data_IF_671851501326
#
_entry.id   IF_671851501326
#
_cell.length_a   1.000
_cell.length_b   1.000
_cell.length_c   1.000
_cell.angle_alpha   90.00
_cell.angle_beta   90.00
_cell.angle_gamma   90.00
#
_symmetry.space_group_name_H-M   'P 1'
#
loop_
_entity.id
_entity.type
_entity.pdbx_description
1 polymer ?
#
# COMPACT_ATOMS: atom_id res chain seq x y z
N UNK A 1 -2.88 11.10 -13.08
CA UNK A 1 -1.38 10.71 -13.63
C UNK A 1 -1.23 9.14 -13.45
N UNK A 2 -1.18 8.33 -14.00
CA UNK A 2 -1.60 6.71 -14.08
C UNK A 2 -0.22 6.03 -14.98
N UNK A 3 0.69 6.68 -15.06
CA UNK A 3 1.85 6.14 -16.06
C UNK A 3 2.15 4.93 -15.28
N UNK A 4 2.81 3.48 -16.08
CA UNK A 4 3.71 2.93 -15.20
C UNK A 4 4.75 3.59 -14.32
N UNK A 5 5.48 2.88 -13.41
CA UNK A 5 6.75 3.09 -12.57
C UNK A 5 7.81 3.53 -13.33
N UNK A 6 8.23 2.69 -14.34
CA UNK A 6 9.35 3.07 -15.38
C UNK A 6 9.75 4.91 -15.10
N UNK A 7 8.24 5.03 -15.51
CA UNK A 7 8.40 6.74 -16.26
C UNK A 7 7.49 7.78 -15.13
N UNK A 8 6.85 7.53 -14.28
CA UNK A 8 6.07 8.02 -13.16
C UNK A 8 7.06 9.22 -12.37
N UNK A 9 8.56 9.30 -12.70
CA UNK A 9 8.83 10.22 -11.59
C UNK A 9 8.92 11.57 -12.57
N UNK A 10 9.70 10.59 -13.79
CA UNK A 10 9.53 11.82 -15.26
C UNK A 10 8.78 12.69 -15.43
N UNK A 11 7.15 11.77 -15.72
CA UNK A 11 6.05 12.69 -15.68
C UNK A 11 5.68 13.55 -14.35
N UNK A 12 6.04 12.99 -12.76
CA UNK A 12 5.07 14.22 -12.09
C UNK A 12 5.98 15.15 -12.17
N UNK A 13 7.84 15.17 -12.51
CA UNK A 13 8.96 16.04 -12.46
C UNK A 13 8.32 17.38 -13.48
N UNK A 14 7.50 17.41 -14.55
CA UNK A 14 6.49 18.14 -15.75
C UNK A 14 5.57 18.45 -14.76
N UNK A 15 4.41 17.33 -14.29
CA UNK A 15 3.24 18.21 -13.14
C UNK A 15 3.62 18.97 -12.06
N UNK A 16 4.84 18.74 -11.59
CA UNK A 16 4.65 19.53 -10.39
C UNK A 16 4.95 21.14 -10.45
N UNK A 17 5.38 21.68 -11.80
CA UNK A 17 5.60 22.90 -12.26
C UNK A 17 3.89 23.46 -12.82
N UNK A 18 3.26 22.76 -13.05
CA UNK A 18 2.00 23.27 -13.22
C UNK A 18 1.13 23.81 -11.89
N UNK A 19 -0.08 24.62 -12.06
CA UNK A 19 -0.94 25.01 -11.29
C UNK A 19 -2.16 24.00 -10.84
N UNK A 20 -2.15 22.89 -11.56
CA UNK A 20 -3.16 21.71 -11.51
C UNK A 20 -3.32 21.22 -10.53
N UNK A 21 -4.30 20.81 -10.25
CA UNK A 21 -4.52 19.66 -8.94
C UNK A 21 -4.26 18.25 -9.73
N UNK A 22 -3.76 17.70 -9.07
CA UNK A 22 -2.86 16.10 -9.37
C UNK A 22 -3.58 15.18 -8.45
N UNK A 23 -4.33 14.07 -9.16
CA UNK A 23 -4.48 12.88 -8.46
C UNK A 23 -3.23 11.90 -9.68
N UNK A 24 -2.65 11.07 -8.71
CA UNK A 24 -1.54 10.36 -9.05
C UNK A 24 -1.74 8.96 -8.74
N UNK A 25 -1.77 7.80 -9.22
CA UNK A 25 -2.46 6.52 -8.94
C UNK A 25 -1.25 5.62 -9.16
N UNK A 26 -0.19 5.79 -9.44
CA UNK A 26 0.38 5.01 -10.18
C UNK A 26 1.54 4.88 -8.79
N UNK A 27 1.92 3.36 -8.84
CA UNK A 27 3.35 3.10 -7.91
C UNK A 27 4.48 3.48 -8.19
N UNK A 28 5.37 3.67 -7.46
CA UNK A 28 6.93 3.93 -8.01
C UNK A 28 7.35 5.03 -7.89
N UNK A 29 6.95 5.76 -7.04
CA UNK A 29 7.37 7.39 -7.03
C UNK A 29 8.47 7.31 -5.98
N UNK A 30 9.56 7.93 -6.35
CA UNK A 30 11.21 8.24 -5.36
C UNK A 30 10.23 9.18 -3.89
N UNK A 31 11.08 8.77 -3.16
CA UNK A 31 11.02 9.19 -1.55
C UNK A 31 11.72 10.88 -1.50
N UNK A 32 12.11 11.00 -2.25
CA UNK A 32 12.10 12.57 -3.20
C UNK A 32 11.43 13.44 -3.44
N UNK A 33 10.67 12.43 -4.68
CA UNK A 33 9.04 12.88 -5.36
C UNK A 33 8.52 13.18 -4.92
N UNK A 34 8.02 12.15 -3.61
CA UNK A 34 6.82 12.34 -2.47
C UNK A 34 7.07 13.60 -2.25
N UNK A 35 8.33 14.09 -1.16
CA UNK A 35 8.51 15.17 -0.81
C UNK A 35 8.82 16.50 -1.31
N UNK A 36 8.83 16.39 -2.54
CA UNK A 36 8.83 17.80 -3.82
C UNK A 36 7.40 18.27 -3.63
N UNK A 37 6.17 16.44 -4.56
CA UNK A 37 5.19 16.99 -4.04
C UNK A 37 4.37 17.47 -3.30
N UNK A 38 4.79 17.32 -1.93
CA UNK A 38 4.07 17.35 -0.38
C UNK A 38 4.57 19.19 -0.60
N UNK A 39 5.58 19.15 -0.79
CA UNK A 39 5.98 21.17 -1.10
C UNK A 39 5.30 21.68 -1.87
N UNK A 40 5.12 21.14 -3.01
CA UNK A 40 4.16 22.19 -3.83
C UNK A 40 2.60 22.20 -3.64
N UNK A 41 2.44 21.52 -3.02
CA UNK A 41 1.00 21.15 -1.92
C UNK A 41 0.68 22.12 -1.56
N UNK A 42 1.03 23.70 -1.56
CA UNK A 42 0.55 24.79 -0.60
C UNK A 42 -0.55 25.25 -1.04
N UNK A 43 -0.95 25.56 -2.42
CA UNK A 43 -2.33 26.11 -3.21
C UNK A 43 -2.76 25.57 -3.97
N UNK A 44 -2.73 23.99 -4.04
CA UNK A 44 -3.63 22.92 -4.68
C UNK A 44 -3.60 21.35 -3.92
N UNK A 45 -4.55 21.22 -4.65
CA UNK A 45 -4.76 19.41 -4.10
C UNK A 45 -3.79 18.47 -4.96
N UNK A 46 -3.00 17.43 -3.98
CA UNK A 46 -2.17 16.62 -4.64
C UNK A 46 -2.30 15.17 -3.98
N UNK A 47 -2.76 14.46 -4.68
CA UNK A 47 -3.75 13.24 -4.06
C UNK A 47 -2.61 12.05 -4.60
N UNK A 48 -2.24 11.30 -4.17
CA UNK A 48 -1.22 10.13 -3.99
C UNK A 48 -1.63 8.43 -3.96
N UNK A 49 -2.64 7.91 -4.44
CA UNK A 49 -2.76 6.69 -4.21
C UNK A 49 -2.76 5.74 -4.92
N UNK A 50 -1.56 5.34 -4.68
CA UNK A 50 -0.58 3.95 -5.16
C UNK A 50 -1.68 2.78 -5.22
N UNK A 51 -2.20 2.45 -4.76
CA UNK A 51 -3.14 1.20 -4.45
C UNK A 51 -4.42 1.80 -3.98
N UNK A 52 -5.75 1.73 -5.44
CA UNK A 52 -6.83 2.25 -4.79
C UNK A 52 -7.87 0.55 -4.27
N UNK A 53 -7.36 -0.28 -4.17
CA UNK A 53 -7.96 -1.26 -3.56
C UNK A 53 -8.30 -0.63 -1.70
N UNK A 54 -9.77 -0.71 -1.69
CA UNK A 54 -10.30 -0.44 -0.48
C UNK A 54 -9.75 -1.82 0.69
N UNK A 55 -9.74 -2.47 0.45
CA UNK A 55 -9.64 -3.93 0.75
C UNK A 55 -8.07 -3.76 1.29
N UNK A 56 -7.26 -3.61 0.32
CA UNK A 56 -5.44 -3.10 1.07
C UNK A 56 -5.39 -2.29 1.91
N UNK A 57 -6.25 -0.76 1.85
CA UNK A 57 -6.27 0.32 2.62
C UNK A 57 -6.85 -0.33 3.94
N UNK A 58 -7.63 -1.19 4.18
CA UNK A 58 -8.87 -1.12 5.59
C UNK A 58 -7.11 -2.25 6.24
N UNK A 59 -7.05 -3.45 5.22
CA UNK A 59 -5.72 -4.00 5.82
C UNK A 59 -4.49 -3.30 6.70
N UNK A 60 -4.03 -2.36 5.47
CA UNK A 60 -2.99 -1.75 6.04
C UNK A 60 -3.39 -0.74 7.48
N UNK A 61 -4.88 -0.43 7.37
CA UNK A 61 -5.51 0.19 8.99
C UNK A 61 -5.22 -0.35 9.87
N UNK A 62 -5.49 -1.79 9.99
CA UNK A 62 -6.05 -2.84 10.62
C UNK A 62 -4.93 -3.14 11.13
N UNK A 63 -3.77 -3.80 10.59
CA UNK A 63 -2.30 -4.03 10.45
C UNK A 63 -1.97 -2.96 11.40
N UNK A 64 -2.04 -1.48 11.28
CA UNK A 64 -1.57 -0.43 12.14
C UNK A 64 -1.74 -0.92 13.94
N UNK A 65 -3.21 -0.56 13.98
CA UNK A 65 -3.52 -0.99 15.14
C UNK A 65 -2.95 -2.36 15.94
N UNK A 66 -2.93 -3.64 15.05
CA UNK A 66 -2.93 -4.57 15.54
C UNK A 66 -1.40 -4.94 15.70
N UNK A 67 -0.33 -4.31 15.04
CA UNK A 67 0.80 -3.83 15.21
C UNK A 67 1.20 -3.61 16.53
N UNK A 68 0.65 -3.09 17.70
CA UNK A 68 1.06 -2.62 18.74
C UNK A 68 0.44 -3.24 19.60
N UNK A 69 -0.61 -4.38 19.62
CA UNK A 69 -0.89 -5.65 20.58
C UNK A 69 -0.49 -6.63 20.20
N UNK A 70 0.26 -6.94 19.47
CA UNK A 70 0.79 -8.38 18.87
C UNK A 70 2.32 -8.08 18.86
N UNK A 71 3.03 -9.24 19.53
CA UNK A 71 4.72 -9.49 19.51
C UNK A 71 5.23 -9.68 18.30
N UNK A 72 4.81 -10.41 17.14
CA UNK A 72 5.32 -10.33 16.18
C UNK A 72 4.33 -10.65 14.48
N UNK A 73 4.55 -10.68 13.64
CA UNK A 73 4.32 -10.60 12.33
C UNK A 73 4.87 -11.07 11.22
N UNK A 74 4.41 -11.60 9.79
CA UNK A 74 4.90 -11.60 8.69
C UNK A 74 3.94 -11.39 7.64
N UNK A 75 4.52 -11.57 6.77
CA UNK A 75 3.23 -10.99 5.67
C UNK A 75 3.51 -11.76 4.35
N UNK A 76 2.57 -12.44 3.70
CA UNK A 76 2.58 -13.41 2.68
C UNK A 76 1.84 -12.76 1.30
N UNK A 77 2.93 -12.25 0.81
CA UNK A 77 1.49 -11.59 -0.85
C UNK A 77 2.42 -12.87 -1.81
N UNK A 78 0.65 -12.47 -2.62
CA UNK A 78 0.58 -13.93 -3.74
C UNK A 78 0.31 -12.96 -5.05
N UNK A 79 0.79 -13.08 -6.26
CA UNK A 79 0.17 -12.01 -7.50
C UNK A 79 0.73 -13.15 -8.43
N UNK A 80 0.24 -12.79 -9.89
CA UNK A 80 0.28 -13.71 -10.94
C UNK A 80 1.48 -13.91 -11.43
N UNK A 81 1.96 -15.22 -12.19
CA UNK A 81 3.35 -15.38 -12.45
C UNK A 81 3.54 -14.32 -13.62
N UNK A 82 3.41 -13.78 -14.28
CA UNK A 82 3.84 -12.61 -14.88
C UNK A 82 4.51 -11.19 -14.09
N UNK A 83 3.98 -11.33 -12.80
CA UNK A 83 4.54 -10.23 -11.96
C UNK A 83 5.89 -10.33 -11.50
N UNK A 84 6.94 -9.46 -12.13
CA UNK A 84 8.27 -9.97 -11.80
C UNK A 84 8.93 -9.04 -11.01
N UNK A 85 8.35 -8.16 -10.06
CA UNK A 85 8.86 -7.44 -8.52
C UNK A 85 8.13 -8.72 -7.78
N UNK A 86 9.19 -9.04 -6.75
CA UNK A 86 9.24 -9.40 -5.48
C UNK A 86 10.36 -8.72 -4.55
N UNK A 87 9.26 -8.20 -3.48
CA UNK A 87 8.48 -8.38 -2.74
C UNK A 87 6.82 -7.16 -3.44
N UNK A 88 6.05 -7.38 -3.72
CA UNK A 88 4.75 -6.26 -4.40
C UNK A 88 5.16 -5.03 -3.69
N UNK A 89 5.23 -3.77 -4.40
CA UNK A 89 5.00 -2.42 -3.62
C UNK A 89 3.84 -2.28 -2.43
N UNK A 90 2.92 -2.72 -2.42
CA UNK A 90 1.87 -2.55 -1.25
C UNK A 90 2.57 -3.12 -0.22
N UNK A 91 2.80 -4.68 0.43
CA UNK A 91 3.93 -5.30 0.55
C UNK A 91 4.89 -4.78 1.45
N UNK A 92 5.61 -4.12 0.76
CA UNK A 92 6.75 -3.09 1.11
C UNK A 92 6.07 -1.89 2.00
N UNK A 93 5.58 -1.08 1.46
CA UNK A 93 4.28 -0.27 1.66
C UNK A 93 3.65 -0.55 3.51
N UNK A 94 3.38 -1.52 3.78
CA UNK A 94 2.42 -2.25 4.96
C UNK A 94 3.64 -2.33 5.73
N UNK A 95 4.63 -3.16 4.97
CA UNK A 95 5.67 -3.42 6.09
C UNK A 95 6.46 -2.59 7.05
N UNK A 96 6.85 -1.71 6.22
CA UNK A 96 7.51 -0.05 6.58
C UNK A 96 6.34 0.74 7.10
N UNK A 97 5.00 0.60 7.23
CA UNK A 97 3.72 1.07 8.01
C UNK A 97 4.05 0.45 8.99
N UNK A 98 4.77 -0.66 10.00
CA UNK A 98 5.01 -1.27 10.96
C UNK A 98 5.77 -0.49 12.12
N UNK A 99 5.52 -0.74 12.93
CA UNK A 99 6.67 -0.89 13.78
C UNK A 99 8.14 -1.94 13.34
N UNK A 100 9.01 -1.36 13.43
CA UNK A 100 10.40 -1.82 13.15
C UNK A 100 11.16 -2.91 14.27
N UNK A 101 10.63 -2.49 15.47
CA UNK A 101 10.79 -3.32 16.77
C UNK A 101 9.87 -4.48 17.06
N UNK A 102 8.61 -4.87 15.77
CA UNK A 102 8.28 -6.11 16.06
C UNK A 102 8.82 -7.11 15.66
N UNK A 103 9.59 -8.09 15.83
CA UNK A 103 9.96 -8.76 15.24
C UNK A 103 9.02 -9.89 14.35
N UNK A 104 9.58 -10.86 13.42
CA UNK A 104 8.92 -11.31 12.01
C UNK A 104 8.93 -12.66 12.59
N UNK A 105 7.72 -13.42 11.81
CA UNK A 105 7.65 -14.75 12.14
C UNK A 105 7.81 -15.34 11.10
N UNK A 106 8.25 -16.28 11.48
CA UNK A 106 9.19 -17.91 10.13
C UNK A 106 7.96 -18.15 9.91
N UNK A 107 8.00 -18.36 8.08
CA UNK A 107 6.77 -19.19 7.42
C UNK A 107 7.78 -20.33 7.07
N UNK A 108 6.83 -21.52 7.14
CA UNK A 108 7.85 -23.06 6.36
C UNK A 108 7.25 -22.63 5.00
N UNK A 109 7.50 -23.65 4.03
CA UNK A 109 7.02 -23.64 2.32
C UNK A 109 8.03 -23.11 1.78
N UNK A 110 7.28 -23.77 0.49
CA UNK A 110 8.33 -22.66 -1.07
C UNK A 110 7.85 -21.57 -1.49
N UNK A 111 8.18 -20.83 -1.52
CA UNK A 111 8.38 -19.39 -1.92
C UNK A 111 9.05 -18.84 -2.67
N UNK A 112 8.65 -17.79 -4.02
CA UNK A 112 9.23 -17.53 -4.89
C UNK A 112 10.24 -16.52 -4.84
N UNK A 113 10.19 -15.84 -3.37
CA UNK A 113 11.19 -14.71 -2.68
C UNK A 113 10.93 -14.63 -1.39
N UNK A 114 11.94 -14.13 -0.91
CA UNK A 114 11.93 -14.09 0.79
C UNK A 114 12.48 -12.81 0.96
N UNK A 115 11.51 -11.79 1.24
CA UNK A 115 12.50 -10.72 0.97
C UNK A 115 12.34 -9.93 3.21
N UNK A 116 13.26 -9.09 3.46
CA UNK A 116 13.66 -9.05 4.64
C UNK A 116 12.60 -7.65 4.99
N UNK A 117 12.17 -6.50 4.69
CA UNK A 117 11.95 -4.92 4.92
C UNK A 117 11.41 -4.27 6.43
N UNK A 118 11.98 -3.51 6.37
CA UNK A 118 12.00 -2.81 7.99
C UNK A 118 11.59 -4.25 8.83
N UNK A 119 12.59 -5.13 9.27
CA UNK A 119 12.63 -6.27 9.83
C UNK A 119 11.36 -7.12 10.50
N UNK A 120 10.53 -7.12 8.91
CA UNK A 120 9.76 -7.81 8.86
C UNK A 120 9.92 -9.02 7.57
N UNK A 121 9.46 -10.06 7.63
CA UNK A 121 9.78 -11.34 6.74
C UNK A 121 8.24 -10.77 5.28
N UNK A 122 9.08 -10.78 4.09
CA UNK A 122 7.50 -11.03 3.62
C UNK A 122 7.95 -11.97 2.25
N UNK A 123 6.71 -12.80 2.42
CA UNK A 123 7.17 -14.03 1.83
C UNK A 123 6.28 -13.90 0.65
N UNK A 124 6.91 -14.17 -1.02
CA UNK A 124 6.29 -13.72 -2.08
C UNK A 124 6.25 -15.35 -3.12
N UNK A 125 4.77 -15.16 -3.55
CA UNK A 125 4.19 -16.32 -4.17
C UNK A 125 4.11 -16.15 -5.55
N UNK A 126 4.14 -16.73 -6.65
CA UNK A 126 3.84 -16.60 -7.64
C UNK A 126 3.32 -17.27 -8.38
N UNK A 127 2.00 -17.56 -9.07
CA UNK A 127 1.12 -18.60 -9.56
C UNK A 127 0.01 -17.92 -9.79
N UNK A 128 0.03 -18.52 -11.37
CA UNK A 128 -1.50 -18.23 -12.25
C UNK A 128 -3.11 -18.43 -11.83
N UNK A 129 -3.30 -19.00 -10.83
CA UNK A 129 -4.50 -19.17 -10.01
C UNK A 129 -4.62 -17.44 -8.93
N UNK A 130 -3.79 -17.04 -8.79
CA UNK A 130 -3.68 -15.82 -8.45
C UNK A 130 -3.98 -14.10 -8.86
N UNK A 131 -4.39 -12.84 -8.46
CA UNK A 131 -4.21 -12.10 -9.44
C UNK A 131 -3.68 -11.11 -8.23
N UNK A 132 -4.00 -10.94 -6.97
CA UNK A 132 -3.44 -10.33 -5.76
C UNK A 132 -4.00 -11.06 -5.33
N UNK A 133 -3.21 -10.75 -3.86
CA UNK A 133 -3.65 -11.14 -2.25
C UNK A 133 -2.50 -11.35 -1.68
N UNK A 134 -2.96 -10.59 -0.05
CA UNK A 134 -1.89 -10.32 1.00
C UNK A 134 -2.45 -10.89 2.16
N UNK A 135 -1.53 -11.46 2.86
CA UNK A 135 -1.95 -12.30 4.25
C UNK A 135 -1.03 -11.54 4.99
N UNK A 136 -1.39 -11.05 6.44
CA UNK A 136 -0.58 -10.47 7.66
C UNK A 136 -1.42 -11.11 8.55
N UNK A 137 -0.13 -12.21 9.03
CA UNK A 137 -0.40 -12.94 10.44
C UNK A 137 0.91 -12.39 11.30
N UNK A 138 -0.36 -11.78 12.54
CA UNK A 138 0.16 -11.33 13.67
C UNK A 138 0.31 -12.90 14.83
N UNK A 139 0.61 -12.60 15.53
CA UNK A 139 0.67 -13.42 16.31
C UNK A 139 1.38 -12.98 18.38
N UNK A 140 1.12 -13.66 19.24
CA UNK A 140 1.50 -13.86 19.96
C UNK A 140 2.05 -15.05 20.79
N UNK A 141 2.10 -15.44 22.41
CA UNK A 141 2.57 -16.72 22.72
C UNK A 141 1.21 -17.29 23.21
N UNK A 142 -0.39 -16.59 22.77
CA UNK A 142 -1.38 -17.63 23.57
C UNK A 142 -2.08 -17.79 22.09
N UNK A 143 -2.03 -16.43 21.02
CA UNK A 143 -2.98 -16.62 20.01
C UNK A 143 -2.60 -16.06 18.57
N UNK A 144 -2.99 -16.19 17.83
CA UNK A 144 -2.51 -15.63 16.05
C UNK A 144 -3.83 -14.99 15.81
N UNK A 145 -3.69 -13.72 14.59
CA UNK A 145 -4.45 -13.21 13.68
C UNK A 145 -4.15 -13.10 12.76
N UNK A 146 -5.38 -13.07 11.77
CA UNK A 146 -5.07 -13.11 10.33
C UNK A 146 -6.01 -12.66 10.00
N UNK A 147 -4.88 -11.63 8.55
CA UNK A 147 -5.90 -10.42 8.09
C UNK A 147 -5.61 -10.97 6.35
N UNK A 148 -6.56 -11.17 5.91
CA UNK A 148 -6.35 -11.89 4.40
C UNK A 148 -7.02 -10.91 3.21
N UNK A 149 -6.77 -10.48 2.59
CA UNK A 149 -7.22 -9.74 1.61
C UNK A 149 -7.19 -10.12 -0.27
N UNK A 150 -7.98 -10.34 -0.66
CA UNK A 150 -7.74 -11.00 -1.87
C UNK A 150 -8.87 -10.21 -3.15
N UNK A 151 -8.24 -9.80 -4.49
CA UNK A 151 -8.23 -9.11 -5.59
C UNK A 151 -8.81 -10.47 -6.65
N UNK A 152 -10.18 -10.47 -6.45
CA UNK A 152 -11.08 -10.91 -7.24
C UNK A 152 -11.12 -10.64 -9.01
N UNK A 153 -10.82 -9.35 -8.91
CA UNK A 153 -11.17 -8.98 -10.25
C UNK A 153 -10.73 -6.80 -10.01
N UNK A 154 -10.19 -7.01 -10.92
CA UNK A 154 -9.59 -5.39 -11.49
C UNK A 154 -10.31 -4.24 -10.64
N UNK A 155 -11.69 -4.34 -11.64
CA UNK A 155 -12.78 -3.53 -11.16
C UNK A 155 -12.81 -3.24 -9.79
N UNK A 156 -12.43 -4.00 -8.55
CA UNK A 156 -11.72 -3.47 -7.03
C UNK A 156 -11.51 -2.14 -7.08
N UNK A 157 -10.30 -2.04 -7.92
CA UNK A 157 -9.63 -0.26 -7.56
C UNK A 157 -10.84 1.00 -8.31
N UNK A 158 -12.13 0.75 -8.89
CA UNK A 158 -12.85 1.81 -9.01
C UNK A 158 -14.03 2.12 -7.87
N UNK A 159 -13.79 0.95 -6.82
CA UNK A 159 -14.41 1.83 -6.13
C UNK A 159 -13.75 2.59 -5.13
N UNK A 160 -12.20 2.33 -4.62
CA UNK A 160 -11.17 3.10 -4.13
C UNK A 160 -11.11 4.78 -5.15
N UNK A 161 -11.19 4.62 -5.96
CA UNK A 161 -11.11 5.54 -7.21
C UNK A 161 -12.42 6.51 -7.01
N UNK A 162 -13.46 5.82 -6.88
CA UNK A 162 -15.22 6.77 -6.59
C UNK A 162 -14.74 7.00 -5.11
N UNK A 163 -13.92 6.41 -3.89
CA UNK A 163 -14.10 7.28 -2.95
C UNK A 163 -13.39 8.75 -2.98
N UNK A 164 -11.98 8.70 -3.52
CA UNK A 164 -11.17 9.98 -3.80
C UNK A 164 -12.30 10.86 -4.55
N UNK A 165 -12.90 10.49 -5.46
CA UNK A 165 -13.67 11.47 -6.36
C UNK A 165 -15.11 12.06 -5.88
N UNK A 166 -15.43 11.75 -5.09
CA UNK A 166 -16.59 11.56 -4.29
C UNK A 166 -16.31 12.76 -2.90
N UNK A 167 -14.66 12.44 -2.48
CA UNK A 167 -14.27 13.17 -1.21
C UNK A 167 -13.84 14.62 -1.89
N UNK A 168 -13.00 14.70 -3.33
CA UNK A 168 -12.29 15.23 -3.84
C UNK A 168 -12.54 16.89 -3.53
N UNK A 169 -13.41 17.54 -2.97
CA UNK A 169 -13.73 18.47 -3.25
C UNK A 169 -13.50 18.78 -1.20
N UNK A 170 -13.35 18.04 -0.43
CA UNK A 170 -13.16 18.11 0.87
C UNK A 170 -11.44 18.11 1.23
N UNK A 171 -11.05 16.88 0.29
CA UNK A 171 -9.83 17.08 0.43
C UNK A 171 -8.72 18.50 0.17
N UNK A 172 -7.98 18.56 1.18
CA UNK A 172 -6.74 20.19 1.07
C UNK A 172 -5.13 19.54 0.61
N UNK A 173 -4.45 20.20 0.19
CA UNK A 173 -3.29 19.80 0.39
C UNK A 173 -2.75 18.59 -0.45
N UNK A 174 -1.86 17.88 0.53
CA UNK A 174 -1.12 16.65 -0.02
C UNK A 174 -1.83 15.49 0.79
N UNK A 175 -2.19 15.16 0.04
CA UNK A 175 -3.09 13.35 0.72
C UNK A 175 -1.75 12.48 0.18
N UNK A 176 -1.81 11.19 0.86
CA UNK A 176 -0.66 10.08 0.58
C UNK A 176 -1.38 9.05 1.03
N UNK A 177 -1.92 7.97 0.37
CA UNK A 177 -2.64 6.54 0.48
C UNK A 177 -4.19 6.86 0.96
N UNK A 178 -4.84 6.15 0.50
CA UNK A 178 -6.12 5.92 0.34
C UNK A 178 -6.18 5.53 1.64
N UNK A 179 -5.84 5.19 2.29
CA UNK A 179 -6.17 4.59 3.93
C UNK A 179 -6.13 5.72 4.61
N UNK A 180 -4.95 6.83 4.61
CA UNK A 180 -5.43 7.67 4.93
C UNK A 180 -6.77 8.83 5.03
N UNK A 181 -7.24 8.42 3.94
CA UNK A 181 -8.61 9.22 3.08
C UNK A 181 -10.19 8.75 3.81
N UNK A 182 -9.98 7.11 4.05
CA UNK A 182 -11.03 6.37 4.88
C UNK A 182 -10.72 6.39 6.37
N UNK A 183 -9.50 6.92 6.97
CA UNK A 183 -9.55 6.69 8.33
C UNK A 183 -10.56 6.77 9.24
N UNK A 184 -11.31 8.49 8.33
CA UNK A 184 -11.99 8.86 9.51
C UNK A 184 -13.35 8.27 9.48
N UNK A 185 -13.38 7.42 8.78
CA UNK A 185 -14.61 6.40 8.56
C UNK A 185 -14.96 5.44 9.11
N UNK A 186 -13.38 5.04 10.05
CA UNK A 186 -13.61 3.83 10.86
C UNK A 186 -12.94 4.51 12.51
N UNK A 187 -14.18 4.64 12.97
CA UNK A 187 -14.52 4.96 14.77
C UNK A 187 -13.68 3.83 15.80
N UNK A 188 -12.83 3.98 15.22
CA UNK A 188 -11.99 3.23 16.64
C UNK A 188 -11.55 3.54 17.81
#
# INVERSE_FOLDING_TARGET
EFSPASVINKNVEKLINSSANLIIGSSGLSVEMLSNLKNSAKNRKIIVIPNFSVGAAYQKLFSKALSEEFSSVSIVEKHHSKKQDAPSGTAVDLANSLSSELPSIEQGGKFFDVNKINNKNIYSLRGDEYLAEQIVNFANDYESFHLEHKVNDRRAYLYGMKIVLDQYNELEGFNLGLENIIADKIKI
#
